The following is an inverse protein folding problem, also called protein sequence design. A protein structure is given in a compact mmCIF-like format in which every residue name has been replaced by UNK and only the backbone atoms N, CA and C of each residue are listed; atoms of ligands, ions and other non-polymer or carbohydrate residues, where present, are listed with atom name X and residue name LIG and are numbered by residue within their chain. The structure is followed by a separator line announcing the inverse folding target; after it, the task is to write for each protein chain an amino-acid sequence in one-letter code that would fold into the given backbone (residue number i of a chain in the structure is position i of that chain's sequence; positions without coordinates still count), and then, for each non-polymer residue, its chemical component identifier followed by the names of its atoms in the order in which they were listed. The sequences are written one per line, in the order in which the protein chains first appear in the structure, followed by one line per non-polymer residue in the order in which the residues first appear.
data_IF_460574791031
#
_entry.id   IF_460574791031
#
_cell.length_a   1.000
_cell.length_b   1.000
_cell.length_c   1.000
_cell.angle_alpha   90.00
_cell.angle_beta   90.00
_cell.angle_gamma   90.00
#
_symmetry.space_group_name_H-M   'P 1'
#
loop_
_entity.id
_entity.type
_entity.pdbx_description
1 polymer ?
#
# COMPACT_ATOMS: atom_id res chain seq x y z
N UNK A 1 -0.32 17.33 -23.89
CA UNK A 1 -0.42 18.42 -23.38
C UNK A 1 -1.21 17.91 -21.95
N UNK A 2 -2.56 16.90 -22.10
CA UNK A 2 -2.87 16.52 -20.85
C UNK A 2 -2.46 15.79 -20.31
N UNK A 3 -1.46 14.21 -20.67
CA UNK A 3 -0.91 13.25 -19.83
C UNK A 3 0.24 14.31 -19.01
N UNK A 4 0.78 15.45 -19.44
CA UNK A 4 1.22 16.04 -18.28
C UNK A 4 0.82 16.63 -17.21
N UNK A 5 -0.42 16.79 -17.19
CA UNK A 5 -1.20 17.44 -16.00
C UNK A 5 -1.92 16.31 -15.52
N UNK A 6 -2.03 14.84 -16.09
CA UNK A 6 -2.17 13.90 -15.30
C UNK A 6 -1.61 13.34 -14.04
N UNK A 7 -0.36 13.46 -15.02
CA UNK A 7 0.68 13.11 -14.29
C UNK A 7 1.51 13.54 -12.71
N UNK A 8 1.06 15.04 -12.82
CA UNK A 8 1.21 16.14 -12.44
C UNK A 8 0.52 15.97 -11.11
N UNK A 9 -0.63 15.41 -11.65
CA UNK A 9 -2.04 15.16 -10.10
C UNK A 9 -1.70 14.08 -9.72
N UNK A 10 -1.12 13.05 -10.39
CA UNK A 10 -0.95 11.92 -9.78
C UNK A 10 0.45 11.56 -8.72
N UNK A 11 1.15 12.04 -9.12
CA UNK A 11 2.59 12.45 -8.58
C UNK A 11 1.93 13.64 -7.20
N UNK A 12 1.11 14.49 -7.61
CA UNK A 12 0.34 15.01 -5.98
C UNK A 12 -0.12 14.35 -5.15
N UNK A 13 -0.96 13.48 -5.98
CA UNK A 13 -1.68 12.30 -4.94
C UNK A 13 -0.82 11.91 -4.14
N UNK A 14 -0.04 11.13 -4.57
CA UNK A 14 1.06 10.17 -4.33
C UNK A 14 1.91 10.76 -3.29
N UNK A 15 2.26 12.40 -3.22
CA UNK A 15 2.95 13.17 -2.10
C UNK A 15 1.85 13.40 -0.88
N UNK A 16 0.66 13.47 -0.91
CA UNK A 16 -0.82 13.63 0.02
C UNK A 16 -0.86 12.18 0.57
N UNK A 17 -0.70 10.87 -0.06
CA UNK A 17 -1.18 9.80 0.38
C UNK A 17 0.11 9.42 1.70
N UNK A 18 1.86 9.88 1.24
CA UNK A 18 2.84 9.46 2.29
C UNK A 18 3.15 10.76 3.01
N UNK A 19 1.93 12.12 3.32
CA UNK A 19 2.34 13.09 4.24
C UNK A 19 3.37 13.99 3.65
N UNK A 20 3.86 14.09 2.88
CA UNK A 20 4.94 14.62 1.70
C UNK A 20 4.26 16.25 1.58
N UNK A 21 3.57 16.73 1.81
CA UNK A 21 2.96 17.72 1.51
C UNK A 21 2.99 18.62 2.81
N UNK A 22 2.46 19.91 2.76
CA UNK A 22 2.39 20.55 4.41
C UNK A 22 0.93 20.29 4.68
N UNK A 23 1.17 20.60 5.98
CA UNK A 23 -0.28 19.93 7.02
C UNK A 23 -1.48 20.70 6.76
N UNK A 24 -1.40 21.81 6.32
CA UNK A 24 -3.08 22.71 5.48
C UNK A 24 -3.04 21.95 4.25
N UNK A 25 -2.22 21.39 3.41
CA UNK A 25 -2.92 20.36 2.16
C UNK A 25 -3.57 19.32 2.86
N UNK A 26 -3.02 18.73 3.34
CA UNK A 26 -3.22 17.43 3.83
C UNK A 26 -4.71 17.42 4.89
N UNK A 27 -4.89 18.64 5.44
CA UNK A 27 -6.13 19.15 6.24
C UNK A 27 -7.08 19.58 5.31
N UNK A 28 -7.06 19.78 3.92
CA UNK A 28 -7.99 19.79 3.19
C UNK A 28 -8.64 18.33 2.49
N UNK A 29 -7.46 17.48 2.29
CA UNK A 29 -8.09 16.54 2.12
C UNK A 29 -8.72 15.12 3.00
N UNK A 30 -9.30 15.42 4.05
CA UNK A 30 -9.31 15.06 5.44
C UNK A 30 -10.98 15.49 5.69
N UNK A 31 -10.84 16.76 5.45
CA UNK A 31 -12.38 17.64 5.26
C UNK A 31 -12.87 17.03 3.80
N UNK A 32 -12.48 16.78 3.16
CA UNK A 32 -13.25 15.71 2.31
C UNK A 32 -13.34 14.71 2.24
N UNK A 33 -12.55 14.06 2.62
CA UNK A 33 -13.17 12.16 3.28
C UNK A 33 -14.44 11.93 4.17
N UNK A 34 -14.77 13.94 5.14
CA UNK A 34 -15.75 13.77 6.28
C UNK A 34 -16.99 14.37 5.80
N UNK A 35 -16.80 14.52 4.90
CA UNK A 35 -17.79 15.35 3.88
C UNK A 35 -19.11 14.50 3.37
N UNK A 36 -19.57 13.44 4.02
CA UNK A 36 -20.12 12.51 3.36
C UNK A 36 -21.67 12.97 4.04
N UNK A 37 -22.83 13.78 3.35
CA UNK A 37 -24.04 13.72 3.71
C UNK A 37 -25.22 13.74 2.63
N UNK A 38 -26.49 13.36 3.55
CA UNK A 38 -27.48 12.52 2.85
C UNK A 38 -28.34 13.51 1.98
N UNK A 39 -29.34 12.85 1.28
CA UNK A 39 -29.93 13.69 0.80
C UNK A 39 -31.74 13.87 1.87
N UNK A 40 -32.28 15.01 1.58
CA UNK A 40 -33.38 14.89 2.32
C UNK A 40 -34.49 16.14 1.35
N UNK A 41 -35.76 16.07 1.25
CA UNK A 41 -36.39 16.39 0.47
C UNK A 41 -37.22 17.65 1.27
N UNK A 42 -36.95 18.24 2.19
CA UNK A 42 -37.52 19.20 3.31
C UNK A 42 -36.72 20.13 3.04
N UNK A 43 -37.43 21.46 3.56
CA UNK A 43 -36.78 23.18 3.26
C UNK A 43 -36.40 23.91 4.17
N UNK A 44 -36.24 23.69 5.76
CA UNK A 44 -35.55 24.12 6.43
C UNK A 44 -34.17 24.32 6.77
N UNK A 45 -33.35 24.11 6.63
CA UNK A 45 -32.15 23.35 6.87
C UNK A 45 -31.36 23.63 5.66
N UNK A 46 -30.60 25.08 5.33
CA UNK A 46 -30.07 25.65 4.09
C UNK A 46 -28.75 24.90 4.26
N UNK A 47 -28.76 24.03 3.74
CA UNK A 47 -27.08 22.85 3.24
C UNK A 47 -26.60 22.85 1.58
N UNK A 48 -25.12 23.63 1.90
CA UNK A 48 -24.77 23.92 0.69
C UNK A 48 -24.62 22.07 -0.30
N UNK A 49 -25.15 22.09 -1.51
CA UNK A 49 -25.30 21.12 -2.37
C UNK A 49 -23.90 20.27 -2.96
N UNK A 50 -24.59 19.08 -2.76
CA UNK A 50 -23.07 18.04 -2.63
C UNK A 50 -22.33 18.38 -4.31
N UNK A 51 -21.00 18.53 -4.17
CA UNK A 51 -20.39 18.96 -4.76
C UNK A 51 -20.08 18.25 -6.10
N UNK A 52 -21.03 18.66 -7.31
CA UNK A 52 -21.23 17.70 -8.23
C UNK A 52 -21.81 18.77 -9.27
N UNK A 53 -21.18 19.74 -9.81
CA UNK A 53 -20.91 20.50 -10.27
C UNK A 53 -20.18 20.15 -11.44
N UNK A 54 -20.31 20.51 -13.09
CA UNK A 54 -18.95 19.68 -13.93
C UNK A 54 -17.90 20.84 -13.68
N UNK A 55 -18.35 21.81 -12.89
CA UNK A 55 -17.06 22.80 -13.04
C UNK A 55 -16.21 21.91 -11.45
N UNK A 56 -16.65 21.46 -10.08
CA UNK A 56 -16.23 21.02 -9.35
C UNK A 56 -15.84 19.42 -9.51
N UNK A 57 -16.32 18.79 -10.28
CA UNK A 57 -15.54 17.75 -10.99
C UNK A 57 -14.66 18.12 -11.47
N UNK A 58 -14.23 19.05 -12.09
CA UNK A 58 -12.95 18.74 -12.81
C UNK A 58 -11.85 19.98 -11.57
N UNK A 59 -12.23 20.03 -11.01
CA UNK A 59 -11.32 20.85 -9.51
C UNK A 59 -10.22 19.60 -9.19
N UNK A 60 -9.42 20.17 -8.88
CA UNK A 60 -8.08 19.40 -8.46
C UNK A 60 -8.52 17.92 -7.39
N UNK A 61 -8.83 18.12 -7.11
CA UNK A 61 -9.00 17.49 -5.91
C UNK A 61 -10.21 16.04 -6.65
N UNK A 62 -11.54 15.97 -6.92
CA UNK A 62 -12.42 15.61 -7.21
C UNK A 62 -11.64 14.64 -8.74
N UNK A 63 -11.13 15.38 -9.42
CA UNK A 63 -10.33 15.07 -10.54
C UNK A 63 -8.87 14.07 -10.49
N UNK A 64 -8.54 14.37 -9.25
CA UNK A 64 -6.90 13.44 -8.79
C UNK A 64 -7.94 12.68 -8.14
N UNK A 65 -8.95 12.16 -7.65
CA UNK A 65 -8.94 11.00 -6.87
C UNK A 65 -9.82 10.10 -7.81
N UNK A 66 -10.45 10.84 -9.36
CA UNK A 66 -11.02 10.13 -10.10
C UNK A 66 -9.97 9.43 -10.93
N UNK A 67 -8.72 10.89 -11.27
CA UNK A 67 -7.19 9.63 -11.62
C UNK A 67 -6.76 8.86 -11.12
N UNK A 68 -6.61 8.63 -9.50
CA UNK A 68 -6.12 8.00 -9.17
C UNK A 68 -7.18 6.48 -8.73
N UNK A 69 -8.41 6.72 -9.12
CA UNK A 69 -9.12 5.05 -8.59
C UNK A 69 -9.02 4.56 -10.07
N UNK A 70 -8.58 5.46 -11.56
CA UNK A 70 -8.64 5.01 -12.31
C UNK A 70 -7.37 3.64 -12.84
N UNK A 71 -6.03 3.83 -11.93
CA UNK A 71 -5.24 3.58 -12.09
C UNK A 71 -5.46 1.67 -11.68
N UNK A 72 -4.34 0.77 -12.55
CA UNK A 72 -4.52 -0.55 -11.95
C UNK A 72 -4.10 -0.90 -10.21
N UNK A 73 -5.07 -1.60 -9.55
CA UNK A 73 -5.25 -1.96 -8.36
C UNK A 73 -3.55 -2.48 -8.06
N UNK A 74 -2.84 -3.06 -8.66
CA UNK A 74 -1.90 -3.14 -8.35
C UNK A 74 -0.75 -2.25 -7.79
N UNK A 75 -1.27 -1.31 -8.32
CA UNK A 75 -0.24 0.37 -8.46
C UNK A 75 -0.19 1.02 -7.40
N UNK A 76 -1.91 0.33 -7.04
CA UNK A 76 -2.99 1.40 -5.72
C UNK A 76 -2.11 0.77 -4.45
N UNK A 77 -2.49 -0.83 -4.12
CA UNK A 77 -1.70 -0.84 -3.34
C UNK A 77 0.03 -0.65 -3.09
N UNK A 78 0.66 -0.99 -4.27
CA UNK A 78 2.30 -0.13 -3.75
C UNK A 78 2.49 0.61 -3.28
N UNK A 79 1.16 2.02 -3.81
CA UNK A 79 1.08 3.39 -2.87
C UNK A 79 0.75 3.47 -1.66
N UNK A 80 0.11 2.42 -1.17
CA UNK A 80 -0.43 1.94 0.23
C UNK A 80 0.84 0.96 1.08
N UNK A 81 1.40 0.56 1.07
CA UNK A 81 2.35 -0.38 1.45
C UNK A 81 3.56 0.10 2.33
N UNK A 82 3.76 1.44 1.91
CA UNK A 82 4.84 1.93 2.51
C UNK A 82 4.50 2.88 3.84
N UNK A 83 4.42 2.36 4.58
CA UNK A 83 3.50 3.28 5.87
C UNK A 83 5.32 3.57 6.34
N UNK A 84 5.76 5.17 6.13
CA UNK A 84 6.88 5.49 6.91
C UNK A 84 6.52 5.10 8.35
N UNK A 85 7.25 4.25 8.96
CA UNK A 85 8.44 3.94 9.93
C UNK A 85 9.70 3.60 9.00
N UNK A 86 10.61 4.36 8.46
CA UNK A 86 11.52 3.97 7.43
C UNK A 86 12.57 3.62 8.16
N UNK A 87 12.05 2.98 9.88
CA UNK A 87 12.92 2.66 10.69
C UNK A 87 11.99 1.37 11.49
N UNK A 88 12.54 0.14 11.73
CA UNK A 88 12.27 -0.82 12.13
C UNK A 88 12.53 -0.10 13.86
N UNK A 89 11.27 -0.56 14.91
CA UNK A 89 11.93 0.05 16.40
C UNK A 89 13.32 -0.81 17.13
N UNK A 90 14.02 -1.24 16.22
CA UNK A 90 15.58 -1.67 16.64
C UNK A 90 16.13 -0.99 16.26
N UNK A 91 15.74 0.72 15.75
CA UNK A 91 16.49 1.45 15.15
C UNK A 91 17.04 1.11 13.49
N UNK A 92 16.93 0.22 13.05
CA UNK A 92 17.72 -0.28 11.43
C UNK A 92 16.52 0.17 10.61
N UNK A 93 16.85 0.49 9.23
CA UNK A 93 15.60 0.35 8.23
C UNK A 93 14.83 -0.40 8.12
N UNK A 94 13.83 -0.40 7.99
CA UNK A 94 12.23 -1.30 8.26
C UNK A 94 12.06 -2.00 6.63
N UNK A 95 12.56 -2.64 6.42
CA UNK A 95 12.85 -3.55 4.75
C UNK A 95 12.44 -4.70 4.89
N UNK A 96 11.72 -5.51 4.34
CA UNK A 96 11.46 -6.90 4.23
C UNK A 96 12.77 -8.10 4.40
N UNK A 97 13.88 -7.66 3.91
CA UNK A 97 14.52 -7.99 4.15
C UNK A 97 15.41 -7.89 5.67
N UNK A 98 15.46 -7.01 6.19
CA UNK A 98 15.57 -6.46 7.60
C UNK A 98 14.39 -7.24 8.48
N UNK A 99 13.55 -7.48 8.34
CA UNK A 99 11.97 -8.26 8.81
C UNK A 99 12.43 -9.96 8.91
N UNK A 100 12.90 -10.36 7.87
CA UNK A 100 12.49 -11.62 7.32
C UNK A 100 14.42 -12.45 8.07
N UNK A 101 15.52 -11.80 8.16
CA UNK A 101 16.58 -11.91 8.37
C UNK A 101 17.54 -11.46 9.36
N UNK A 102 17.19 -10.47 9.35
CA UNK A 102 18.17 -9.45 10.08
C UNK A 102 17.29 -8.47 11.71
N UNK A 103 16.75 -7.99 11.97
CA UNK A 103 15.45 -7.89 12.87
C UNK A 103 15.84 -8.47 14.27
N UNK A 104 16.47 -7.77 15.47
CA UNK A 104 16.55 -8.58 16.59
C UNK A 104 15.17 -8.63 17.27
N UNK A 105 14.86 -7.75 17.23
CA UNK A 105 13.17 -7.55 17.88
C UNK A 105 12.18 -8.21 17.13
N UNK A 106 12.29 -9.45 16.22
CA UNK A 106 11.37 -10.06 15.57
C UNK A 106 12.21 -11.68 14.97
N UNK A 107 13.15 -11.71 16.03
CA UNK A 107 14.01 -13.06 15.74
C UNK A 107 13.02 -13.89 16.36
N UNK A 108 12.41 -14.19 17.24
CA UNK A 108 11.33 -15.06 18.07
C UNK A 108 10.25 -15.86 16.85
N UNK A 109 9.62 -14.63 15.78
CA UNK A 109 8.83 -14.85 15.08
C UNK A 109 9.39 -15.48 13.91
N UNK A 110 10.31 -15.10 13.57
CA UNK A 110 11.25 -15.14 12.45
C UNK A 110 11.66 -16.75 12.95
N UNK A 111 12.08 -16.92 13.80
CA UNK A 111 12.61 -18.56 13.73
C UNK A 111 11.54 -19.29 13.37
N UNK A 112 10.19 -19.33 14.43
CA UNK A 112 9.16 -20.13 13.74
C UNK A 112 8.69 -20.05 12.30
N UNK A 113 8.84 -19.29 11.64
CA UNK A 113 8.39 -19.03 10.61
C UNK A 113 9.81 -19.53 9.67
N UNK A 114 10.86 -19.56 10.06
CA UNK A 114 12.03 -20.51 9.49
C UNK A 114 11.94 -21.43 9.34
N UNK A 115 11.94 -22.25 10.40
CA UNK A 115 11.57 -23.66 10.76
C UNK A 115 10.08 -24.27 10.35
N UNK A 116 9.11 -23.39 10.29
CA UNK A 116 7.69 -23.94 9.13
C UNK A 116 8.24 -24.15 7.91
N UNK A 117 8.60 -22.95 7.40
CA UNK A 117 9.18 -23.43 6.25
C UNK A 117 9.92 -23.93 5.75
N UNK A 118 11.24 -24.08 6.10
CA UNK A 118 12.72 -25.55 6.31
C UNK A 118 11.60 -26.55 6.35
N UNK A 119 10.64 -27.10 7.31
CA UNK A 119 9.86 -28.11 7.39
C UNK A 119 8.79 -28.73 6.26
N UNK A 120 8.91 -27.16 5.46
CA UNK A 120 7.74 -27.99 4.09
C UNK A 120 8.64 -27.74 3.00
N UNK A 121 9.77 -27.29 2.76
CA UNK A 121 10.29 -26.31 2.00
C UNK A 121 12.05 -26.78 2.02
N UNK A 122 12.43 -27.41 2.49
CA UNK A 122 14.13 -27.58 3.03
C UNK A 122 14.55 -27.70 1.76
N UNK A 123 14.54 -28.20 0.54
CA UNK A 123 15.36 -28.82 -0.25
C UNK A 123 15.74 -27.95 -1.29
N UNK A 124 14.22 -27.13 -1.69
CA UNK A 124 14.57 -26.14 -2.35
C UNK A 124 15.51 -24.71 -2.22
N UNK A 125 15.18 -24.29 -0.56
CA UNK A 125 15.64 -23.23 0.53
C UNK A 125 17.15 -23.00 0.65
N UNK A 126 17.32 -24.41 0.73
CA UNK A 126 18.71 -25.22 0.87
C UNK A 126 19.80 -24.56 -0.25
N UNK A 127 18.91 -25.06 -1.63
CA UNK A 127 19.61 -24.22 -3.26
C UNK A 127 19.48 -23.33 -3.07
N UNK A 128 18.93 -22.29 -2.84
CA UNK A 128 19.13 -20.58 -3.32
C UNK A 128 20.52 -20.42 -2.06
N UNK A 129 21.08 -19.67 -2.92
CA UNK A 129 22.67 -18.72 -2.25
C UNK A 129 22.13 -17.31 -1.75
N UNK A 130 21.72 -16.60 -2.56
CA UNK A 130 21.68 -15.40 -2.50
C UNK A 130 20.08 -14.99 -0.69
N UNK A 131 20.24 -14.32 -0.24
CA UNK A 131 18.96 -13.71 0.53
C UNK A 131 18.10 -13.44 -0.63
N UNK A 132 18.18 -12.31 -1.59
CA UNK A 132 17.47 -11.84 -2.40
C UNK A 132 16.65 -13.25 -3.02
N UNK A 133 17.21 -14.11 -3.29
CA UNK A 133 16.33 -15.24 -4.40
C UNK A 133 15.81 -15.82 -3.25
N UNK A 134 16.15 -16.65 -1.85
CA UNK A 134 15.14 -16.74 -0.72
C UNK A 134 14.04 -15.96 0.07
N UNK A 135 14.11 -14.36 -0.24
CA UNK A 135 13.32 -13.71 -0.02
C UNK A 135 12.10 -13.61 -1.11
N UNK A 136 12.55 -13.71 -2.01
CA UNK A 136 11.90 -13.72 -3.33
C UNK A 136 10.98 -15.08 -3.72
N UNK A 137 11.30 -16.21 -3.09
CA UNK A 137 10.89 -17.49 -2.70
C UNK A 137 9.99 -17.22 -2.09
N UNK A 138 9.89 -16.62 -0.72
CA UNK A 138 9.15 -16.16 0.33
C UNK A 138 7.63 -15.72 -0.09
N UNK A 139 8.36 -14.72 -0.86
CA UNK A 139 7.06 -13.68 -1.56
C UNK A 139 6.24 -14.24 -2.35
N UNK A 140 6.41 -14.76 -3.52
CA UNK A 140 6.08 -15.06 -4.77
C UNK A 140 6.43 -16.78 -4.63
N UNK A 141 7.01 -17.57 -4.27
CA UNK A 141 7.01 -18.84 -4.74
C UNK A 141 7.97 -19.37 -5.84
N UNK A 142 7.96 -20.21 -6.08
CA UNK A 142 8.69 -20.76 -7.52
C UNK A 142 7.87 -20.96 -8.30
N UNK A 143 7.87 -20.81 -9.75
CA UNK A 143 7.37 -21.63 -10.79
C UNK A 143 7.35 -23.11 -10.53
N UNK A 144 8.19 -24.13 -10.23
CA UNK A 144 8.40 -25.10 -9.88
C UNK A 144 6.99 -25.74 -9.05
N UNK A 145 6.72 -24.79 -7.83
CA UNK A 145 5.71 -25.33 -7.10
C UNK A 145 4.25 -25.45 -7.24
N UNK A 146 3.68 -26.30 -7.18
CA UNK A 146 2.03 -26.78 -7.43
C UNK A 146 1.10 -25.82 -6.68
N UNK A 147 -0.05 -25.85 -7.19
CA UNK A 147 -1.12 -24.99 -6.43
C UNK A 147 -1.34 -25.33 -4.94
N UNK A 148 -0.63 -26.81 -4.10
CA UNK A 148 -0.99 -27.02 -3.17
C UNK A 148 0.19 -26.33 -2.22
N UNK A 149 1.75 -26.61 -2.45
CA UNK A 149 2.14 -26.30 -2.15
C UNK A 149 2.52 -24.89 -1.92
N UNK A 150 1.86 -23.83 -3.12
CA UNK A 150 1.94 -22.43 -2.77
C UNK A 150 0.96 -21.81 -1.72
N UNK A 151 -0.31 -22.72 -2.06
CA UNK A 151 -1.11 -22.88 -0.88
C UNK A 151 -0.82 -23.15 0.75
N UNK A 152 0.34 -24.06 0.85
CA UNK A 152 0.61 -24.12 2.13
C UNK A 152 2.17 -22.83 2.07
N UNK A 153 2.52 -22.24 1.26
CA UNK A 153 3.62 -21.60 1.70
C UNK A 153 3.03 -20.07 1.68
N UNK A 154 1.50 -19.46 1.76
CA UNK A 154 0.71 -18.54 2.09
C UNK A 154 0.42 -18.64 2.97
N UNK A 155 0.08 -19.78 3.48
CA UNK A 155 -0.61 -20.10 5.18
C UNK A 155 0.67 -19.94 6.07
N UNK A 156 1.89 -19.88 5.91
CA UNK A 156 2.89 -19.53 6.52
C UNK A 156 3.31 -18.37 7.06
N UNK A 157 2.75 -17.42 6.15
CA UNK A 157 3.44 -16.03 5.46
C UNK A 157 2.06 -15.14 6.10
#
# INVERSE_FOLDING_TARGET
LPQRREQHILNFMYKVIRNQVPSYVSSIFEEFKNSATRRTSNTEVYQIPIRSTAQFIKSPIPNAISLWNKLPKPLLEYAFTFIDSAHCSCGKPETLKHLFFKCPLCQINRHALMEEVNNNFYNKISQLTNMDDKLNFLLYGDETLSLAELSKLLIII
#
